data_IF_493267482113
#
_entry.id   IF_493267482113
#
_cell.length_a   1.000
_cell.length_b   1.000
_cell.length_c   1.000
_cell.angle_alpha   90.00
_cell.angle_beta   90.00
_cell.angle_gamma   90.00
#
_symmetry.space_group_name_H-M   'P 1'
#
loop_
_entity.id
_entity.type
_entity.pdbx_description
1 polymer ?
#
# COMPACT_ATOMS: atom_id res chain seq x y z
N UNK A 1 33.14 75.73 1.29
CA UNK A 1 32.90 74.88 2.39
C UNK A 1 32.11 73.16 1.99
N UNK A 2 32.68 72.45 2.13
CA UNK A 2 32.39 71.38 1.12
C UNK A 2 31.10 70.61 2.69
N UNK A 3 29.38 70.82 1.53
CA UNK A 3 28.45 70.56 2.73
C UNK A 3 27.92 69.00 2.76
N UNK A 4 28.57 68.35 3.97
CA UNK A 4 28.54 67.19 4.46
C UNK A 4 27.29 66.84 4.45
N UNK A 5 26.50 66.46 3.43
CA UNK A 5 25.21 65.66 3.19
C UNK A 5 25.42 63.96 3.70
N UNK A 6 24.98 63.56 4.34
CA UNK A 6 23.74 62.87 4.66
C UNK A 6 24.75 61.16 4.65
N UNK A 7 25.35 60.95 5.31
CA UNK A 7 25.90 59.58 5.35
C UNK A 7 24.98 58.16 6.29
N UNK A 8 23.37 59.05 6.36
CA UNK A 8 22.72 57.79 6.90
C UNK A 8 22.33 56.27 6.03
N UNK A 9 22.82 55.48 6.43
CA UNK A 9 22.79 54.26 5.86
C UNK A 9 21.12 53.51 5.52
N UNK A 10 20.63 53.63 5.06
CA UNK A 10 19.88 53.14 4.45
C UNK A 10 19.45 51.75 4.66
N UNK A 11 19.27 50.92 6.17
CA UNK A 11 18.91 50.03 6.64
C UNK A 11 17.98 48.73 5.45
N UNK A 12 16.47 49.60 4.91
CA UNK A 12 15.88 48.89 4.36
C UNK A 12 16.97 48.12 2.70
N UNK A 13 17.40 49.45 2.23
CA UNK A 13 18.12 48.72 0.94
C UNK A 13 18.67 47.83 1.27
N UNK A 14 19.74 47.93 2.75
CA UNK A 14 20.82 47.16 2.47
C UNK A 14 20.05 45.60 2.82
N UNK A 15 19.14 45.23 4.10
CA UNK A 15 18.35 44.08 4.30
C UNK A 15 17.60 43.50 3.02
N UNK A 16 17.29 44.46 1.76
CA UNK A 16 16.67 43.77 0.23
C UNK A 16 17.73 43.33 -0.50
N UNK A 17 19.23 44.03 0.06
CA UNK A 17 20.35 43.43 -0.80
C UNK A 17 20.65 41.88 -0.40
N UNK A 18 20.59 41.65 0.88
CA UNK A 18 21.07 40.82 1.72
C UNK A 18 20.12 39.71 1.34
N UNK A 19 18.44 39.86 1.41
CA UNK A 19 18.01 39.00 0.83
C UNK A 19 17.71 38.16 -0.46
N UNK A 20 18.34 39.01 -1.33
CA UNK A 20 17.88 39.24 -2.70
C UNK A 20 19.66 38.43 -3.08
N UNK A 21 20.78 38.67 -2.18
CA UNK A 21 22.06 37.59 -2.44
C UNK A 21 21.68 35.94 -2.29
N UNK A 22 20.93 36.52 -0.60
CA UNK A 22 20.59 34.69 -0.50
C UNK A 22 19.76 33.87 -0.95
N UNK A 23 18.74 34.36 -1.40
CA UNK A 23 17.86 33.64 -2.59
C UNK A 23 18.15 33.36 -3.85
N UNK A 24 19.17 34.35 -4.36
CA UNK A 24 20.28 33.87 -5.83
C UNK A 24 21.13 32.68 -4.83
N UNK A 25 22.11 32.56 -3.84
CA UNK A 25 22.85 31.61 -3.39
C UNK A 25 21.90 30.07 -3.22
N UNK A 26 20.57 30.05 -2.76
CA UNK A 26 20.03 29.33 -2.56
C UNK A 26 19.75 28.46 -3.61
N UNK A 27 18.65 29.36 -4.78
CA UNK A 27 18.41 28.95 -6.40
C UNK A 27 19.91 28.15 -6.92
N UNK A 28 21.01 28.73 -6.42
CA UNK A 28 22.20 28.46 -7.41
C UNK A 28 22.75 27.03 -6.70
N UNK A 29 22.61 26.56 -5.66
CA UNK A 29 22.56 25.38 -4.94
C UNK A 29 21.38 24.39 -5.38
N UNK A 30 20.25 24.83 -5.39
CA UNK A 30 18.58 23.76 -5.99
C UNK A 30 19.32 23.13 -7.71
N UNK A 31 19.63 24.83 -8.43
CA UNK A 31 19.82 24.31 -9.61
C UNK A 31 21.34 23.20 -9.91
N UNK A 32 22.32 23.52 -8.84
CA UNK A 32 23.42 22.08 -8.43
C UNK A 32 23.07 21.24 -8.28
N UNK A 33 21.90 20.39 -7.08
CA UNK A 33 21.42 19.49 -7.20
C UNK A 33 20.71 18.82 -8.22
N UNK A 34 20.04 19.70 -9.28
CA UNK A 34 19.03 19.58 -10.05
C UNK A 34 20.03 18.90 -11.04
N UNK A 35 21.00 19.77 -11.46
CA UNK A 35 21.80 19.47 -12.43
C UNK A 35 22.91 18.18 -12.60
N UNK A 36 23.02 17.69 -11.22
CA UNK A 36 23.46 16.36 -10.50
C UNK A 36 22.39 15.20 -10.64
N UNK A 37 21.36 15.33 -10.55
CA UNK A 37 20.21 14.38 -10.31
C UNK A 37 20.03 14.03 -11.83
N UNK A 38 19.71 15.25 -12.36
CA UNK A 38 19.38 15.39 -14.04
C UNK A 38 20.74 14.25 -15.05
N UNK A 39 21.62 14.69 -14.39
CA UNK A 39 23.13 13.92 -15.56
C UNK A 39 22.88 12.38 -14.95
N UNK A 40 22.39 12.07 -13.59
CA UNK A 40 22.51 10.77 -13.06
C UNK A 40 21.34 9.91 -14.30
N UNK A 41 20.14 10.79 -14.65
CA UNK A 41 19.30 10.03 -15.00
C UNK A 41 19.42 9.75 -16.52
N UNK A 42 20.31 10.14 -16.94
CA UNK A 42 20.86 10.01 -18.54
C UNK A 42 19.48 10.17 -19.12
N UNK A 43 18.79 11.46 -19.20
CA UNK A 43 18.18 11.77 -20.12
C UNK A 43 18.57 13.00 -21.48
N UNK A 44 17.54 13.37 -22.13
CA UNK A 44 17.86 14.04 -23.33
C UNK A 44 18.03 15.21 -22.77
N UNK A 45 18.90 16.33 -23.74
CA UNK A 45 19.27 17.67 -23.38
C UNK A 45 17.48 18.54 -22.74
N UNK A 46 16.22 18.51 -23.38
CA UNK A 46 15.41 18.89 -23.41
C UNK A 46 15.01 18.36 -21.61
N UNK A 47 14.90 17.16 -21.36
CA UNK A 47 14.54 16.88 -19.90
C UNK A 47 15.94 16.88 -18.86
N UNK A 48 17.01 17.39 -19.17
CA UNK A 48 17.82 18.29 -18.41
C UNK A 48 17.63 19.65 -17.88
N UNK A 49 17.23 20.23 -19.22
CA UNK A 49 17.22 21.81 -19.19
C UNK A 49 15.49 22.22 -18.12
N UNK A 50 14.55 20.91 -18.37
CA UNK A 50 13.31 20.92 -17.85
C UNK A 50 13.56 20.81 -16.17
N UNK A 51 14.30 19.79 -15.85
CA UNK A 51 14.74 19.69 -14.70
C UNK A 51 15.25 20.13 -13.78
N UNK A 52 16.10 21.04 -14.30
CA UNK A 52 16.76 22.05 -13.70
C UNK A 52 16.10 22.98 -14.08
N UNK A 53 15.72 23.65 -15.20
CA UNK A 53 14.68 24.58 -14.68
C UNK A 53 13.22 24.42 -13.60
N UNK A 54 13.00 23.44 -13.33
CA UNK A 54 11.64 23.09 -12.31
C UNK A 54 12.34 22.88 -10.56
N UNK A 55 13.76 22.83 -10.59
CA UNK A 55 14.27 23.22 -9.09
C UNK A 55 13.70 23.50 -8.27
N UNK A 56 13.33 25.09 -8.45
CA UNK A 56 13.10 25.89 -7.88
C UNK A 56 11.50 25.88 -7.15
N UNK A 57 10.66 24.76 -8.25
CA UNK A 57 9.19 24.26 -7.77
C UNK A 57 9.08 23.74 -6.20
N UNK A 58 8.17 24.11 -5.66
CA UNK A 58 7.94 23.61 -3.71
C UNK A 58 7.34 22.73 -4.19
N UNK A 59 7.02 21.13 -3.15
CA UNK A 59 6.40 20.03 -3.30
C UNK A 59 4.59 20.87 -2.98
N UNK A 60 3.66 20.68 -3.51
CA UNK A 60 2.35 21.06 -2.84
C UNK A 60 1.81 20.96 -1.40
N UNK A 61 1.83 22.30 -0.85
CA UNK A 61 1.28 22.26 0.62
C UNK A 61 0.08 21.66 0.68
N UNK A 62 -0.48 20.90 1.87
CA UNK A 62 -1.52 20.10 2.09
C UNK A 62 -2.71 21.22 2.27
N UNK A 63 -2.53 22.57 2.02
CA UNK A 63 -3.74 23.05 1.94
C UNK A 63 -3.70 23.82 0.34
N UNK A 64 -2.96 23.25 -0.03
CA UNK A 64 -2.52 23.73 -2.19
C UNK A 64 -3.37 22.47 -2.51
N UNK A 65 -4.40 22.05 -2.09
CA UNK A 65 -5.65 21.04 -2.61
C UNK A 65 -5.84 22.03 -4.04
N UNK A 66 -5.14 21.93 -5.18
CA UNK A 66 -5.79 21.84 -6.16
C UNK A 66 -7.44 21.31 -5.78
N UNK A 67 -8.58 22.26 -6.69
CA UNK A 67 -9.85 21.71 -6.99
C UNK A 67 -9.82 20.88 -7.66
N UNK A 68 -9.19 19.71 -7.66
CA UNK A 68 -9.52 18.19 -8.22
C UNK A 68 -10.83 17.99 -7.43
N UNK A 69 -11.72 18.73 -7.37
CA UNK A 69 -12.64 17.59 -6.77
C UNK A 69 -13.37 16.33 -7.17
N UNK A 70 -12.67 15.83 -8.04
CA UNK A 70 -12.48 14.49 -8.01
C UNK A 70 -11.42 13.62 -6.70
N UNK A 71 -11.57 13.01 -5.83
CA UNK A 71 -11.22 12.34 -4.95
C UNK A 71 -9.81 11.74 -5.66
N UNK A 72 -8.33 12.15 -5.89
CA UNK A 72 -7.69 11.08 -6.41
C UNK A 72 -7.21 10.13 -5.21
N UNK A 73 -8.11 9.07 -5.49
CA UNK A 73 -8.32 7.31 -4.98
C UNK A 73 -7.11 6.95 -5.48
N UNK A 74 -5.88 7.44 -4.14
CA UNK A 74 -4.55 6.61 -4.52
C UNK A 74 -4.43 5.29 -5.00
N UNK A 75 -4.23 5.36 -6.17
CA UNK A 75 -4.31 3.69 -6.82
C UNK A 75 -3.36 2.31 -5.93
N UNK A 76 -2.64 3.41 -5.02
CA UNK A 76 -2.20 1.73 -4.24
C UNK A 76 -3.08 1.43 -3.16
N UNK A 77 -4.10 2.14 -2.45
CA UNK A 77 -5.31 1.91 -1.64
C UNK A 77 -6.71 1.85 -2.26
N UNK A 78 -6.60 0.57 -2.79
CA UNK A 78 -8.04 0.54 -3.68
C UNK A 78 -8.97 -0.19 -2.16
N UNK A 79 -8.63 -0.54 -0.89
CA UNK A 79 -9.47 -0.90 -0.22
C UNK A 79 -9.35 -0.05 1.04
N UNK A 80 -9.04 1.32 1.62
CA UNK A 80 -9.15 2.91 1.77
C UNK A 80 -9.72 3.72 1.51
N UNK A 81 -10.71 3.50 0.09
CA UNK A 81 -11.59 4.63 -0.33
C UNK A 81 -13.21 4.20 0.14
N UNK A 82 -13.52 4.77 0.82
CA UNK A 82 -15.04 4.75 1.13
C UNK A 82 -15.09 5.76 0.19
N UNK A 83 -15.55 5.58 -0.86
CA UNK A 83 -16.42 6.18 -1.94
C UNK A 83 -17.89 5.27 -1.74
N UNK A 84 -18.70 5.93 -1.61
CA UNK A 84 -19.90 5.67 -2.00
C UNK A 84 -20.46 5.56 -2.97
N UNK A 85 -19.95 4.44 -4.00
CA UNK A 85 -20.31 4.70 -5.57
C UNK A 85 -21.11 3.73 -5.71
N UNK A 86 -22.47 3.72 -5.54
CA UNK A 86 -24.02 2.76 -6.09
C UNK A 86 -23.18 2.24 -7.46
N UNK A 87 -22.71 0.78 -7.17
CA UNK A 87 -23.36 0.15 -8.00
C UNK A 87 -23.99 -1.05 -7.41
N UNK A 88 -25.10 -1.30 -7.54
CA UNK A 88 -25.85 -1.99 -6.72
C UNK A 88 -25.41 -3.60 -6.88
N UNK A 89 -25.77 -3.83 -5.57
CA UNK A 89 -26.35 -5.66 -5.02
C UNK A 89 -26.38 -5.24 -4.18
N UNK A 90 -27.74 -5.41 -3.19
CA UNK A 90 -28.79 -5.60 -2.26
C UNK A 90 -28.26 -5.94 -0.93
N UNK A 91 -27.55 -4.97 0.02
CA UNK A 91 -27.24 -5.60 1.35
C UNK A 91 -27.88 -5.10 1.96
N UNK A 92 -29.18 -5.75 2.71
CA UNK A 92 -30.04 -5.67 3.84
C UNK A 92 -29.32 -5.74 4.70
N UNK A 93 -28.92 -4.85 5.76
CA UNK A 93 -28.66 -4.49 7.33
C UNK A 93 -29.79 -5.87 7.77
N UNK A 94 -28.69 -7.28 8.12
CA UNK A 94 -28.84 -8.05 9.08
C UNK A 94 -28.24 -8.58 9.94
N UNK A 95 -27.89 -8.46 11.33
CA UNK A 95 -27.23 -9.51 12.26
C UNK A 95 -27.60 -10.90 12.07
N UNK A 96 -26.18 -11.68 11.17
CA UNK A 96 -26.37 -12.83 11.63
C UNK A 96 -25.09 -13.29 11.05
N UNK A 97 -24.57 -14.15 12.01
CA UNK A 97 -23.06 -14.69 11.70
C UNK A 97 -23.04 -15.61 10.81
N UNK A 98 -23.15 -15.07 9.66
CA UNK A 98 -23.31 -15.79 8.20
C UNK A 98 -22.40 -15.96 7.51
N UNK A 99 -21.64 -17.17 7.33
CA UNK A 99 -19.74 -17.60 7.14
C UNK A 99 -20.07 -16.79 5.36
N UNK A 100 -18.84 -15.97 5.33
CA UNK A 100 -19.10 -15.37 3.61
C UNK A 100 -17.72 -16.19 3.47
N UNK A 101 -18.00 -17.37 1.71
CA UNK A 101 -16.77 -17.64 1.82
C UNK A 101 -15.62 -17.30 1.06
N UNK A 102 -14.90 -17.32 1.08
CA UNK A 102 -14.18 -15.91 0.51
C UNK A 102 -13.69 -16.25 -0.91
N UNK A 103 -13.64 -15.52 -2.02
CA UNK A 103 -13.57 -15.24 -3.20
C UNK A 103 -12.33 -15.25 -3.32
N UNK A 104 -10.99 -14.88 -2.75
CA UNK A 104 -9.91 -14.37 -3.04
C UNK A 104 -8.95 -14.91 -2.34
N UNK A 105 -7.57 -15.20 -2.42
CA UNK A 105 -6.63 -15.46 -1.51
C UNK A 105 -6.39 -14.50 -0.31
N UNK A 106 -6.29 -13.38 -0.58
CA UNK A 106 -6.42 -12.07 -0.18
C UNK A 106 -7.51 -11.68 1.08
N UNK A 107 -8.93 -12.32 0.42
CA UNK A 107 -9.60 -12.13 1.35
C UNK A 107 -9.60 -13.40 2.32
N UNK A 108 -9.51 -14.40 2.43
CA UNK A 108 -9.16 -15.37 3.00
C UNK A 108 -8.22 -14.82 3.92
N UNK A 109 -7.12 -14.41 3.84
CA UNK A 109 -6.02 -13.94 4.95
C UNK A 109 -6.48 -12.93 5.66
N UNK A 110 -7.42 -11.62 5.05
CA UNK A 110 -8.19 -10.99 6.08
C UNK A 110 -8.95 -11.91 6.81
N UNK A 111 -9.54 -12.59 6.55
CA UNK A 111 -10.67 -13.66 7.53
C UNK A 111 -9.69 -14.43 8.32
N UNK A 112 -8.66 -14.98 8.55
CA UNK A 112 -7.66 -15.65 8.70
C UNK A 112 -7.24 -14.90 9.89
N UNK A 113 -6.63 -13.42 9.25
CA UNK A 113 -5.54 -12.50 10.48
C UNK A 113 -6.79 -12.45 11.37
N UNK A 114 -7.88 -11.80 10.88
CA UNK A 114 -9.05 -11.60 12.01
C UNK A 114 -9.42 -12.50 13.15
N UNK A 115 -9.43 -14.00 13.02
CA UNK A 115 -9.57 -14.81 14.36
C UNK A 115 -8.35 -14.90 15.35
N UNK A 116 -8.81 -14.58 16.29
CA UNK A 116 -7.98 -14.31 17.38
C UNK A 116 -7.44 -15.49 18.35
N UNK A 117 -7.87 -16.82 17.85
CA UNK A 117 -7.87 -18.28 18.66
C UNK A 117 -7.31 -19.04 17.09
N UNK A 118 -6.90 -20.06 17.70
CA UNK A 118 -6.31 -21.21 17.16
C UNK A 118 -7.69 -22.07 17.15
N UNK A 119 -8.25 -22.45 17.71
CA UNK A 119 -9.69 -22.96 17.66
C UNK A 119 -10.48 -22.03 16.62
N UNK A 120 -10.72 -21.03 16.73
CA UNK A 120 -11.64 -20.30 15.62
C UNK A 120 -11.28 -20.38 14.31
N UNK A 121 -10.03 -20.20 14.12
CA UNK A 121 -9.12 -20.47 12.74
C UNK A 121 -9.10 -21.89 12.45
N UNK A 122 -9.41 -23.10 12.87
CA UNK A 122 -9.47 -24.16 13.03
C UNK A 122 -10.89 -24.46 12.60
N UNK A 123 -11.88 -23.92 13.40
CA UNK A 123 -13.58 -23.95 13.20
C UNK A 123 -13.70 -23.18 11.71
N UNK A 124 -13.32 -21.95 11.51
CA UNK A 124 -13.45 -21.78 9.97
C UNK A 124 -12.77 -22.13 9.01
N UNK A 125 -11.90 -23.29 9.24
CA UNK A 125 -11.09 -24.00 8.08
C UNK A 125 -12.15 -24.79 7.91
N UNK A 126 -12.49 -25.74 8.76
CA UNK A 126 -13.74 -26.67 8.97
C UNK A 126 -15.38 -26.50 8.46
N UNK A 127 -15.40 -25.05 8.26
CA UNK A 127 -16.57 -24.43 7.85
C UNK A 127 -16.35 -24.27 6.24
N UNK A 128 -15.21 -23.97 6.00
CA UNK A 128 -14.87 -23.85 4.93
C UNK A 128 -14.88 -24.60 3.75
N UNK A 129 -13.95 -26.32 4.02
CA UNK A 129 -13.92 -27.64 3.79
C UNK A 129 -15.66 -28.20 3.78
N UNK A 130 -16.36 -27.74 4.47
CA UNK A 130 -17.31 -28.42 4.62
C UNK A 130 -18.48 -27.40 3.80
N UNK A 131 -18.29 -26.32 3.26
CA UNK A 131 -19.69 -25.57 2.62
C UNK A 131 -19.05 -25.56 1.15
N UNK A 132 -17.41 -25.78 1.20
CA UNK A 132 -17.12 -25.00 0.05
C UNK A 132 -16.31 -26.69 -0.52
N UNK A 133 -16.10 -27.49 -0.16
CA UNK A 133 -15.85 -29.00 -0.56
C UNK A 133 -14.02 -28.44 -1.21
N UNK A 134 -13.29 -29.35 -1.77
CA UNK A 134 -12.20 -29.23 -2.41
C UNK A 134 -11.64 -28.28 -3.14
N UNK A 135 -12.98 -27.95 -3.90
CA UNK A 135 -12.07 -26.60 -4.82
C UNK A 135 -12.61 -25.35 -4.51
N UNK A 136 -12.96 -25.06 -3.16
CA UNK A 136 -13.23 -23.62 -2.33
C UNK A 136 -11.63 -23.15 -2.44
N UNK A 137 -11.01 -24.17 -1.76
CA UNK A 137 -9.37 -24.12 -1.33
C UNK A 137 -8.42 -23.58 -2.86
N UNK A 138 -8.51 -24.67 -3.58
CA UNK A 138 -8.37 -24.65 -5.12
C UNK A 138 -8.37 -22.89 -5.82
N UNK A 139 -9.79 -22.38 -5.75
CA UNK A 139 -10.33 -21.13 -6.15
C UNK A 139 -9.45 -20.14 -5.56
N UNK A 140 -9.30 -20.50 -4.15
CA UNK A 140 -8.48 -19.22 -2.99
C UNK A 140 -7.41 -19.41 -3.26
N UNK A 141 -6.40 -20.35 -3.31
CA UNK A 141 -5.42 -20.33 -3.72
C UNK A 141 -5.09 -20.94 -5.03
N UNK A 142 -5.12 -20.25 -6.29
CA UNK A 142 -5.33 -21.18 -7.20
C UNK A 142 -3.54 -20.73 -8.05
N UNK A 143 -3.31 -20.04 -7.47
CA UNK A 143 -1.60 -19.94 -7.91
C UNK A 143 -0.45 -20.06 -6.86
N UNK A 144 -0.71 -19.62 -5.97
CA UNK A 144 0.09 -19.68 -4.58
C UNK A 144 -0.31 -20.00 -3.11
N UNK A 145 0.03 -20.21 -2.04
CA UNK A 145 -0.25 -20.18 -0.60
C UNK A 145 1.05 -19.33 -0.23
N UNK A 146 0.19 -18.22 0.64
CA UNK A 146 0.76 -17.16 0.85
C UNK A 146 1.74 -17.39 2.17
N UNK A 147 3.19 -17.40 1.85
CA UNK A 147 4.08 -17.74 3.01
C UNK A 147 3.94 -17.86 4.37
N UNK A 148 4.10 -18.77 5.38
CA UNK A 148 3.59 -19.13 6.45
C UNK A 148 2.41 -19.70 6.92
N UNK A 149 1.75 -19.30 5.87
CA UNK A 149 0.04 -19.80 6.18
C UNK A 149 0.25 -21.20 6.43
N UNK A 150 0.36 -22.07 5.61
CA UNK A 150 0.88 -23.19 5.83
C UNK A 150 1.05 -23.76 6.91
N UNK A 151 2.21 -23.36 7.38
CA UNK A 151 2.56 -23.44 9.39
C UNK A 151 1.19 -23.55 9.88
N UNK A 152 0.83 -22.31 9.64
CA UNK A 152 -0.50 -22.01 10.34
C UNK A 152 -1.97 -22.70 10.28
N UNK A 153 -1.77 -23.35 9.26
CA UNK A 153 -2.39 -24.26 8.62
C UNK A 153 -2.60 -25.63 9.92
N UNK A 154 -1.53 -26.10 9.36
CA UNK A 154 -0.82 -27.32 10.28
C UNK A 154 -1.03 -26.99 12.14
N UNK A 155 -0.76 -26.38 12.29
CA UNK A 155 -0.97 -25.88 13.80
C UNK A 155 -2.02 -25.88 14.15
N UNK A 156 -2.85 -25.14 13.46
CA UNK A 156 -4.54 -25.03 13.74
C UNK A 156 -5.51 -26.54 14.08
N UNK A 157 -5.10 -27.05 13.13
CA UNK A 157 -4.70 -28.92 13.10
C UNK A 157 -4.77 -29.49 13.75
N UNK A 158 -3.54 -29.29 14.27
CA UNK A 158 -3.04 -30.17 14.94
C UNK A 158 -3.36 -29.81 16.41
N UNK A 159 -3.69 -28.62 16.57
CA UNK A 159 -4.58 -28.10 18.01
C UNK A 159 -5.87 -28.30 18.32
N UNK A 160 -6.62 -29.36 17.21
CA UNK A 160 -7.86 -29.31 17.11
C UNK A 160 -8.12 -30.75 16.54
N UNK A 161 -7.01 -31.79 17.05
CA UNK A 161 -7.35 -33.07 16.07
C UNK A 161 -8.73 -33.62 16.26
N UNK A 162 -9.46 -33.65 17.44
CA UNK A 162 -11.31 -33.81 17.49
C UNK A 162 -12.14 -33.23 16.42
N UNK A 163 -12.06 -32.00 16.15
CA UNK A 163 -12.42 -31.50 14.93
C UNK A 163 -12.28 -31.82 13.93
N UNK A 164 -11.48 -32.40 13.20
CA UNK A 164 -10.97 -32.76 12.02
C UNK A 164 -11.43 -34.33 11.67
N UNK A 165 -12.73 -34.40 10.76
CA UNK A 165 -13.10 -35.84 9.86
C UNK A 165 -11.62 -36.12 9.53
N UNK A 166 -10.72 -37.50 9.64
CA UNK A 166 -10.09 -38.03 8.67
C UNK A 166 -10.00 -37.57 7.20
N UNK A 167 -11.05 -37.60 6.94
CA UNK A 167 -11.74 -37.54 5.39
C UNK A 167 -11.37 -36.35 5.14
N UNK A 168 -11.68 -35.48 5.94
CA UNK A 168 -12.00 -33.55 5.56
C UNK A 168 -9.91 -33.23 5.45
N UNK A 169 -9.09 -33.70 6.53
CA UNK A 169 -8.19 -33.86 6.56
C UNK A 169 -7.30 -34.03 5.20
N UNK A 170 -7.44 -35.23 5.08
CA UNK A 170 -7.26 -35.61 3.95
C UNK A 170 -7.23 -35.01 2.57
N UNK A 171 -8.37 -34.39 2.41
CA UNK A 171 -8.88 -33.72 1.25
C UNK A 171 -8.35 -32.38 1.79
N UNK A 172 -8.13 -31.33 2.53
CA UNK A 172 -7.34 -30.33 2.68
C UNK A 172 -6.16 -30.78 2.56
N UNK A 173 -5.29 -31.66 2.79
CA UNK A 173 -4.22 -32.16 2.56
C UNK A 173 -3.33 -31.98 0.90
N UNK A 174 -4.76 -33.15 0.51
CA UNK A 174 -4.69 -33.34 -0.98
C UNK A 174 -4.93 -31.86 -1.78
N UNK A 175 -5.88 -31.11 -1.64
CA UNK A 175 -5.76 -30.18 -2.30
C UNK A 175 -4.87 -28.74 -1.74
N UNK A 176 -4.46 -28.52 -0.96
CA UNK A 176 -2.81 -27.90 -0.59
C UNK A 176 -2.03 -28.40 -1.26
N UNK A 177 -1.80 -29.67 -1.58
CA UNK A 177 -0.89 -30.36 -2.12
C UNK A 177 -0.46 -30.22 -4.04
N UNK A 178 -1.88 -29.92 -4.15
CA UNK A 178 -2.34 -29.99 -5.89
C UNK A 178 -2.21 -28.19 -6.40
N UNK A 179 -1.97 -27.39 -5.23
CA UNK A 179 -1.79 -25.33 -5.57
C UNK A 179 -0.15 -25.65 -6.29
N UNK A 180 -0.13 -24.71 -7.50
CA UNK A 180 0.54 -24.43 -8.27
C UNK A 180 2.20 -24.62 -8.01
N UNK A 181 1.88 -23.71 -6.49
CA UNK A 181 3.45 -23.32 -5.73
C UNK A 181 3.54 -23.89 -4.62
N UNK A 182 3.41 -25.12 -4.15
CA UNK A 182 3.16 -25.75 -3.40
C UNK A 182 4.62 -26.15 -2.71
N UNK A 183 5.20 -26.37 -3.64
CA UNK A 183 7.03 -27.11 -3.18
C UNK A 183 7.55 -25.81 -2.73
N UNK A 184 6.82 -24.64 -3.19
CA UNK A 184 8.13 -23.62 -2.57
C UNK A 184 7.51 -23.47 -1.02
N UNK A 185 6.30 -23.59 -0.46
CA UNK A 185 6.12 -23.86 0.75
C UNK A 185 6.74 -24.34 1.55
N UNK A 186 7.57 -25.76 1.48
CA UNK A 186 8.16 -26.40 2.10
C UNK A 186 9.88 -26.43 2.16
N UNK A 187 10.22 -25.72 1.05
CA UNK A 187 11.53 -25.35 0.52
C UNK A 187 11.91 -24.32 1.74
N UNK A 188 11.08 -23.88 2.74
CA UNK A 188 11.30 -22.75 3.71
C UNK A 188 11.98 -23.87 5.00
#
# INVERSE_FOLDING_TARGET
>A
MASLKDDSINFDKLENEVDEAMKAENLYWLQNDAKFRAVKQKGTYEEFKEIVAAAHLKPLAKNDKIQLEEKIVSPWNSLGSNSKSAVGTETKDSHSSDFTSPVSSQAFVLFWRKQKSHKDKASYLHKLLETGGPGAILTVFKNEIPFGLLGEFLISVSSEKEQFDSKILEMLLTTLAQTGRFNLSLSS
#
